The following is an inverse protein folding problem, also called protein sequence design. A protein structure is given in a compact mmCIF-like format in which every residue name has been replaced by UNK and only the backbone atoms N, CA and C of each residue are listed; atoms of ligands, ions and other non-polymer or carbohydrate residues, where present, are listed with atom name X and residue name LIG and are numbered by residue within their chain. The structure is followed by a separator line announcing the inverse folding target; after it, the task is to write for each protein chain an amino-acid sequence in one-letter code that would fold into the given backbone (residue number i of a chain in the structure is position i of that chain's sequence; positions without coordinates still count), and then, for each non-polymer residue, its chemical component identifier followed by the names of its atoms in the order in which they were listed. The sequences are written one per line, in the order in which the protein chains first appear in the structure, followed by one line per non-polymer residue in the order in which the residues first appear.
data_IF_158947097244
#
_entry.id   IF_158947097244
#
_cell.length_a   1.000
_cell.length_b   1.000
_cell.length_c   1.000
_cell.angle_alpha   90.00
_cell.angle_beta   90.00
_cell.angle_gamma   90.00
#
_symmetry.space_group_name_H-M   'P 1'
#
loop_
_entity.id
_entity.type
_entity.pdbx_description
1 polymer ?
#
# COMPACT_ATOMS: atom_id res chain seq x y z
N UNK A 1 -19.85 -11.58 -20.63
CA UNK A 1 -21.75 -11.86 -20.31
C UNK A 1 -22.36 -12.73 -20.91
N UNK A 2 -22.34 -13.70 -19.66
CA UNK A 2 -23.55 -15.04 -20.29
C UNK A 2 -24.41 -14.36 -19.19
N UNK A 3 -26.26 -13.91 -20.06
CA UNK A 3 -26.92 -13.67 -19.48
C UNK A 3 -27.96 -15.68 -19.24
N UNK A 4 -28.19 -15.67 -17.57
CA UNK A 4 -28.56 -16.91 -17.86
C UNK A 4 -30.40 -16.80 -17.42
N UNK A 5 -31.33 -16.34 -18.14
CA UNK A 5 -32.91 -16.08 -17.54
C UNK A 5 -33.51 -16.77 -17.18
N UNK A 6 -33.77 -16.75 -15.88
CA UNK A 6 -35.25 -17.50 -15.16
C UNK A 6 -36.31 -17.30 -15.64
N UNK A 7 -36.01 -19.06 -16.08
CA UNK A 7 -37.65 -19.16 -16.40
C UNK A 7 -38.72 -19.98 -14.60
N UNK A 8 -39.88 -19.07 -14.55
CA UNK A 8 -40.69 -19.81 -13.87
C UNK A 8 -41.69 -20.17 -14.73
N UNK A 9 -41.98 -21.49 -14.52
CA UNK A 9 -43.62 -22.07 -15.06
C UNK A 9 -45.02 -21.39 -14.31
N UNK A 10 -45.66 -21.01 -15.26
CA UNK A 10 -47.32 -20.63 -14.71
C UNK A 10 -47.93 -21.69 -13.65
N UNK A 11 -48.65 -20.92 -13.09
CA UNK A 11 -49.88 -21.72 -12.56
C UNK A 11 -50.38 -22.03 -13.39
N UNK A 12 -51.31 -23.39 -13.87
CA UNK A 12 -53.04 -23.51 -14.44
C UNK A 12 -53.81 -24.00 -14.12
N UNK A 13 -54.61 -23.84 -13.27
CA UNK A 13 -55.84 -24.01 -12.89
C UNK A 13 -56.85 -25.06 -13.73
N UNK A 14 -57.38 -26.31 -13.16
CA UNK A 14 -58.23 -26.22 -14.02
C UNK A 14 -59.78 -26.57 -13.17
N UNK A 15 -60.88 -25.93 -13.47
CA UNK A 15 -62.04 -26.15 -12.69
C UNK A 15 -62.91 -27.47 -13.05
N UNK A 16 -63.26 -27.97 -12.12
CA UNK A 16 -64.53 -28.76 -12.21
C UNK A 16 -65.66 -29.43 -12.93
N UNK A 17 -65.53 -30.66 -12.70
CA UNK A 17 -66.42 -31.52 -13.10
C UNK A 17 -67.54 -32.32 -12.31
N UNK A 18 -68.76 -32.49 -12.52
CA UNK A 18 -70.09 -33.40 -11.84
C UNK A 18 -69.82 -34.12 -10.83
N UNK A 19 -70.74 -34.64 -10.25
CA UNK A 19 -71.48 -36.00 -10.01
C UNK A 19 -71.69 -37.15 -10.69
N UNK A 20 -70.92 -38.11 -10.13
CA UNK A 20 -72.45 -39.08 -9.46
C UNK A 20 -72.62 -40.48 -8.54
N UNK A 21 -73.27 -40.58 -7.68
CA UNK A 21 -73.50 -41.95 -7.16
C UNK A 21 -73.08 -43.02 -6.04
N UNK A 22 -73.64 -42.62 -4.75
CA UNK A 22 -73.98 -43.76 -4.07
C UNK A 22 -73.70 -45.44 -4.21
N UNK A 23 -73.46 -45.69 -2.50
CA UNK A 23 -73.14 -47.29 -2.58
C UNK A 23 -72.76 -47.22 -1.15
N UNK A 24 -73.86 -47.44 -0.17
CA UNK A 24 -73.85 -48.52 1.36
C UNK A 24 -71.95 -48.60 2.24
N UNK A 25 -72.67 -48.13 3.52
CA UNK A 25 -72.05 -48.83 4.70
C UNK A 25 -71.29 -49.85 4.77
N UNK A 26 -70.11 -49.69 4.94
CA UNK A 26 -69.37 -50.51 5.83
C UNK A 26 -67.83 -50.11 6.56
N UNK A 27 -68.60 -50.49 8.00
CA UNK A 27 -67.91 -50.11 9.02
C UNK A 27 -66.43 -50.89 9.01
N UNK A 28 -65.62 -50.32 7.88
CA UNK A 28 -64.12 -50.58 8.37
C UNK A 28 -63.28 -50.21 8.45
N UNK A 29 -62.45 -50.18 10.07
CA UNK A 29 -61.86 -49.49 11.12
C UNK A 29 -60.66 -49.43 9.47
N UNK A 30 -60.57 -48.32 8.60
CA UNK A 30 -59.55 -48.13 8.21
C UNK A 30 -58.76 -47.20 9.15
N UNK A 31 -57.24 -47.31 9.81
CA UNK A 31 -56.61 -46.72 9.96
C UNK A 31 -55.94 -45.73 8.79
N UNK A 32 -55.84 -44.32 9.19
CA UNK A 32 -55.59 -43.65 8.02
C UNK A 32 -54.04 -44.52 7.45
N UNK A 33 -54.25 -44.69 6.10
CA UNK A 33 -52.79 -45.29 5.30
C UNK A 33 -52.02 -44.07 5.64
N UNK A 34 -50.73 -44.48 6.83
CA UNK A 34 -49.75 -43.39 7.36
C UNK A 34 -49.03 -43.63 6.03
N UNK A 35 -48.96 -42.44 5.37
CA UNK A 35 -48.05 -42.21 3.96
C UNK A 35 -46.31 -42.45 3.98
N UNK A 36 -46.05 -42.87 5.44
CA UNK A 36 -44.51 -43.62 5.89
C UNK A 36 -44.29 -44.79 6.15
N UNK A 37 -45.52 -45.47 5.86
CA UNK A 37 -45.30 -47.04 6.19
C UNK A 37 -45.54 -47.18 7.84
N UNK A 38 -45.50 -48.62 8.04
CA UNK A 38 -45.43 -49.09 9.37
C UNK A 38 -43.90 -49.31 9.89
N UNK A 39 -43.14 -49.11 9.29
CA UNK A 39 -41.66 -48.99 9.67
C UNK A 39 -40.86 -47.55 10.09
N UNK A 40 -41.95 -46.65 10.02
CA UNK A 40 -41.26 -45.14 10.26
C UNK A 40 -41.22 -45.05 11.66
N UNK A 41 -40.30 -45.57 12.46
CA UNK A 41 -39.66 -45.08 13.86
C UNK A 41 -39.51 -43.64 14.12
N UNK A 42 -40.24 -43.08 14.23
CA UNK A 42 -40.19 -41.23 14.72
C UNK A 42 -39.48 -40.90 15.99
N UNK A 43 -39.15 -42.21 17.01
CA UNK A 43 -37.76 -42.03 17.52
C UNK A 43 -36.32 -42.13 16.98
N UNK A 44 -36.06 -43.45 16.23
CA UNK A 44 -35.11 -43.35 15.49
C UNK A 44 -34.33 -41.50 14.71
N UNK A 45 -35.42 -41.27 13.82
CA UNK A 45 -35.93 -39.65 13.34
C UNK A 45 -35.29 -38.92 13.87
N UNK A 46 -35.92 -38.87 15.26
CA UNK A 46 -35.38 -37.65 15.98
C UNK A 46 -34.21 -37.89 16.47
N UNK A 47 -33.84 -39.03 17.04
CA UNK A 47 -32.22 -38.96 17.55
C UNK A 47 -31.15 -39.10 16.67
N UNK A 48 -31.45 -39.26 15.51
CA UNK A 48 -31.03 -39.02 14.27
C UNK A 48 -30.81 -37.59 13.54
N UNK A 49 -32.08 -36.73 13.75
CA UNK A 49 -31.89 -35.07 13.48
C UNK A 49 -31.03 -34.41 14.92
N UNK A 50 -31.40 -35.13 16.28
CA UNK A 50 -30.47 -34.53 16.89
C UNK A 50 -28.83 -34.66 16.90
N UNK A 51 -28.38 -35.68 16.22
CA UNK A 51 -27.17 -36.19 16.39
C UNK A 51 -26.66 -35.39 15.05
N UNK A 52 -27.57 -35.41 13.90
CA UNK A 52 -27.28 -34.13 12.62
C UNK A 52 -26.83 -32.97 13.46
N UNK A 53 -27.69 -32.41 14.39
CA UNK A 53 -27.66 -30.53 14.78
C UNK A 53 -26.05 -30.36 15.54
N UNK A 54 -26.06 -31.86 16.30
CA UNK A 54 -24.69 -31.77 17.16
C UNK A 54 -23.68 -31.76 16.45
N UNK A 55 -23.52 -32.40 15.14
CA UNK A 55 -22.70 -32.86 13.99
C UNK A 55 -22.21 -31.22 13.33
N UNK A 56 -23.48 -30.96 12.80
CA UNK A 56 -23.89 -29.66 12.22
C UNK A 56 -23.10 -28.56 13.32
N UNK A 57 -23.37 -28.29 14.35
CA UNK A 57 -22.93 -27.20 15.17
C UNK A 57 -21.28 -27.42 15.22
N UNK A 58 -21.12 -28.47 15.88
CA UNK A 58 -19.44 -29.07 16.07
C UNK A 58 -18.29 -28.67 14.11
N UNK A 59 -19.15 -28.57 13.38
CA UNK A 59 -18.65 -28.75 11.99
C UNK A 59 -18.26 -27.01 11.87
N UNK A 60 -19.13 -26.24 12.65
CA UNK A 60 -19.60 -24.78 12.80
C UNK A 60 -18.25 -24.41 13.11
N UNK A 61 -18.34 -24.63 14.32
CA UNK A 61 -17.29 -24.74 15.30
C UNK A 61 -15.70 -24.67 15.23
N UNK A 62 -15.62 -25.66 14.11
CA UNK A 62 -14.57 -26.20 13.78
C UNK A 62 -14.11 -24.99 12.66
N UNK A 63 -14.43 -24.95 11.81
CA UNK A 63 -14.51 -24.03 10.49
C UNK A 63 -14.28 -22.82 11.04
N UNK A 64 -15.01 -21.98 12.11
CA UNK A 64 -14.71 -21.23 12.49
C UNK A 64 -13.09 -21.08 13.05
N UNK A 65 -12.88 -22.14 14.08
CA UNK A 65 -11.44 -22.44 14.62
C UNK A 65 -10.91 -21.95 13.32
N UNK A 66 -10.81 -23.20 12.51
CA UNK A 66 -9.55 -22.89 11.28
C UNK A 66 -9.66 -21.33 10.36
N UNK A 67 -11.01 -20.78 10.67
CA UNK A 67 -10.68 -19.15 9.85
C UNK A 67 -10.18 -18.66 10.72
N UNK A 68 -9.91 -18.60 12.05
CA UNK A 68 -9.33 -17.31 12.93
C UNK A 68 -8.05 -17.96 12.83
N UNK A 69 -7.80 -19.62 12.72
CA UNK A 69 -6.34 -19.79 12.98
C UNK A 69 -5.27 -19.38 11.10
N UNK A 70 -6.22 -19.69 10.49
CA UNK A 70 -5.41 -19.21 8.88
C UNK A 70 -5.37 -17.35 8.72
N UNK A 71 -6.29 -16.96 9.53
CA UNK A 71 -6.46 -15.59 9.45
C UNK A 71 -5.16 -14.88 10.14
N UNK A 72 -4.97 -15.72 11.53
CA UNK A 72 -3.73 -15.85 12.51
C UNK A 72 -2.31 -15.57 11.51
N UNK A 73 -2.40 -16.73 10.83
CA UNK A 73 -1.39 -17.55 10.04
C UNK A 73 -1.17 -16.29 8.94
N UNK A 74 -2.34 -15.93 8.30
CA UNK A 74 -1.94 -14.92 7.14
C UNK A 74 -1.15 -13.21 7.90
N UNK A 75 -1.55 -13.08 8.46
CA UNK A 75 -1.49 -11.86 9.09
C UNK A 75 -0.01 -12.27 9.78
N UNK A 76 0.50 -13.09 10.77
CA UNK A 76 1.68 -13.39 10.82
C UNK A 76 2.65 -13.54 9.71
N UNK A 77 2.67 -14.26 8.39
CA UNK A 77 2.89 -14.04 7.29
C UNK A 77 3.12 -13.25 6.51
N UNK A 78 2.67 -12.22 6.41
CA UNK A 78 1.87 -10.88 6.36
C UNK A 78 3.37 -9.85 6.63
N UNK A 79 3.43 -10.01 8.24
CA UNK A 79 4.41 -9.28 9.28
C UNK A 79 5.47 -9.97 8.66
N UNK A 80 5.74 -11.05 9.06
CA UNK A 80 7.17 -11.68 8.10
C UNK A 80 8.05 -11.45 6.75
N UNK A 81 6.56 -11.34 6.12
CA UNK A 81 6.81 -10.50 4.57
C UNK A 81 7.35 -8.95 4.90
N UNK A 82 6.83 -8.23 5.40
CA UNK A 82 7.12 -6.82 5.60
C UNK A 82 8.95 -6.56 6.35
N UNK A 83 8.61 -7.25 7.37
CA UNK A 83 10.03 -7.25 8.16
C UNK A 83 11.36 -7.87 6.91
N UNK A 84 10.85 -9.37 6.45
CA UNK A 84 12.03 -9.31 5.39
C UNK A 84 11.78 -8.41 4.16
N UNK A 85 10.97 -7.45 3.80
CA UNK A 85 11.47 -6.40 2.40
C UNK A 85 11.96 -5.40 3.26
N UNK A 86 11.66 -4.88 4.73
CA UNK A 86 12.56 -3.75 5.84
C UNK A 86 13.95 -4.35 5.53
N UNK A 87 14.22 -5.14 5.78
CA UNK A 87 15.66 -5.61 5.89
C UNK A 87 16.47 -6.00 4.63
N UNK A 88 15.90 -6.10 3.38
CA UNK A 88 16.26 -6.35 2.16
C UNK A 88 16.70 -4.85 1.84
N UNK A 89 15.42 -4.12 2.31
CA UNK A 89 15.98 -2.17 1.33
C UNK A 89 17.06 -2.08 2.83
N UNK A 90 17.87 -2.34 3.65
CA UNK A 90 18.46 -2.00 4.70
C UNK A 90 19.78 -2.50 3.73
N UNK A 91 19.82 -3.76 3.69
CA UNK A 91 21.18 -3.99 2.69
C UNK A 91 21.40 -3.55 1.97
N UNK A 92 20.10 -3.49 0.51
CA UNK A 92 20.40 -2.90 -0.39
C UNK A 92 20.67 -1.43 -0.15
N UNK A 93 20.77 -0.35 0.60
CA UNK A 93 20.80 0.52 0.50
C UNK A 93 22.35 0.76 1.20
N UNK A 94 23.06 -0.41 2.36
CA UNK A 94 24.36 -0.21 2.84
C UNK A 94 25.07 -0.53 1.56
N UNK A 95 24.73 -1.64 0.56
CA UNK A 95 24.97 -2.32 -0.56
C UNK A 95 26.00 -1.25 -1.43
N UNK A 96 24.80 -0.10 -1.58
CA UNK A 96 24.35 1.23 -2.66
C UNK A 96 25.65 1.98 -1.99
N UNK A 97 25.69 1.99 -0.73
CA UNK A 97 26.54 2.77 0.28
C UNK A 97 28.13 2.37 0.00
N UNK A 98 28.49 1.60 0.31
CA UNK A 98 29.65 0.61 -0.25
C UNK A 98 29.90 0.63 -1.38
N UNK A 99 29.42 0.70 -2.63
CA UNK A 99 29.58 0.77 -3.85
C UNK A 99 29.62 2.09 -4.13
N UNK A 100 29.49 3.44 -3.45
CA UNK A 100 29.71 4.92 -3.80
C UNK A 100 31.10 4.86 -2.71
N UNK A 101 31.41 4.68 -1.73
CA UNK A 101 32.14 4.50 -0.83
C UNK A 101 33.49 3.70 -1.62
N UNK A 102 33.94 2.59 -2.37
CA UNK A 102 34.26 2.26 -3.74
C UNK A 102 34.81 3.06 -4.45
N UNK A 103 33.73 3.56 -5.78
CA UNK A 103 33.74 4.16 -6.09
C UNK A 103 34.66 6.30 -6.20
N UNK A 104 34.15 6.36 -5.19
CA UNK A 104 34.68 7.54 -4.69
C UNK A 104 35.11 7.77 -3.88
N UNK A 105 36.67 7.47 -3.73
CA UNK A 105 37.57 7.23 -2.12
C UNK A 105 37.41 8.26 -1.73
N UNK A 106 37.31 9.96 -2.48
CA UNK A 106 37.79 10.78 -2.06
C UNK A 106 36.26 12.03 -1.12
N UNK A 107 35.79 10.91 -0.98
CA UNK A 107 33.99 11.43 -0.09
C UNK A 107 34.65 10.56 0.88
N UNK A 108 34.33 11.55 2.06
CA UNK A 108 34.37 11.23 3.42
C UNK A 108 32.87 10.73 4.33
N UNK A 109 33.34 10.10 5.42
CA UNK A 109 32.21 9.38 6.40
C UNK A 109 31.15 9.80 6.45
N UNK A 110 31.56 11.51 6.50
CA UNK A 110 30.84 12.70 7.12
C UNK A 110 30.12 12.99 5.61
N UNK A 111 30.27 12.77 3.95
CA UNK A 111 29.77 13.71 2.93
C UNK A 111 28.71 12.20 2.96
N UNK A 112 28.99 10.97 3.03
CA UNK A 112 28.06 9.79 2.58
C UNK A 112 26.75 9.63 3.65
N UNK A 113 26.77 10.62 5.18
CA UNK A 113 25.80 10.77 5.80
C UNK A 113 24.95 11.70 4.60
N UNK A 114 25.41 12.68 4.15
CA UNK A 114 24.62 13.97 3.01
C UNK A 114 23.70 13.21 1.79
N UNK A 115 23.87 11.74 1.42
CA UNK A 115 23.43 11.03 0.09
C UNK A 115 21.89 10.89 0.24
N UNK A 116 21.53 10.64 1.55
CA UNK A 116 20.14 10.40 2.75
C UNK A 116 19.79 9.32 1.31
N UNK A 117 18.41 8.85 1.64
CA UNK A 117 17.74 7.62 0.91
C UNK A 117 17.42 8.14 -0.52
N UNK A 118 17.45 7.17 -1.10
CA UNK A 118 17.32 6.96 -2.82
C UNK A 118 17.48 5.92 -3.65
N UNK A 119 16.81 5.31 -4.77
CA UNK A 119 17.18 4.58 -5.50
C UNK A 119 18.83 4.75 -6.07
N UNK A 120 19.17 3.40 -6.15
CA UNK A 120 20.61 3.37 -6.32
C UNK A 120 21.10 4.38 -7.31
N UNK A 121 20.57 4.70 -8.29
CA UNK A 121 21.03 5.43 -9.43
C UNK A 121 21.16 7.10 -8.92
N UNK A 122 19.87 7.45 -8.32
CA UNK A 122 20.17 8.62 -7.30
C UNK A 122 21.23 9.03 -6.21
N UNK A 123 21.44 7.89 -5.42
CA UNK A 123 22.49 8.20 -5.09
C UNK A 123 24.25 8.39 -5.09
N UNK A 124 24.01 7.43 -6.48
CA UNK A 124 24.79 7.57 -7.32
C UNK A 124 25.74 8.63 -8.17
N UNK A 125 24.22 9.04 -8.36
CA UNK A 125 24.58 10.74 -9.32
C UNK A 125 24.92 11.82 -8.10
N UNK A 126 24.30 11.79 -6.87
CA UNK A 126 24.08 12.29 -5.98
C UNK A 126 25.61 12.60 -5.74
N UNK A 127 26.28 10.84 -5.24
CA UNK A 127 27.73 11.13 -5.18
C UNK A 127 28.90 11.84 -6.02
N UNK A 128 28.72 11.13 -7.35
CA UNK A 128 29.01 11.44 -8.47
C UNK A 128 29.55 13.04 -8.50
N UNK A 129 28.18 14.41 -8.09
CA UNK A 129 28.10 15.81 -7.84
C UNK A 129 28.80 16.42 -6.67
N UNK A 130 28.87 15.72 -5.78
CA UNK A 130 29.48 15.64 -4.66
C UNK A 130 31.21 15.53 -4.59
N UNK A 131 31.19 14.36 -5.02
CA UNK A 131 32.74 14.03 -5.93
C UNK A 131 33.20 14.90 -6.32
N UNK A 132 32.70 15.19 -7.58
CA UNK A 132 33.47 16.74 -8.83
C UNK A 132 33.60 18.04 -7.42
N UNK A 133 32.28 18.44 -7.07
CA UNK A 133 32.65 19.41 -6.31
C UNK A 133 33.54 19.53 -5.37
N UNK A 134 33.71 18.46 -4.36
CA UNK A 134 35.01 18.36 -3.42
C UNK A 134 36.31 18.52 -4.47
N UNK A 135 36.57 17.90 -5.55
CA UNK A 135 37.00 17.83 -6.61
C UNK A 135 37.98 18.71 -7.21
N UNK A 136 36.53 19.70 -7.48
CA UNK A 136 36.76 21.26 -7.99
C UNK A 136 37.40 22.27 -6.96
N UNK A 137 37.04 22.30 -5.35
CA UNK A 137 37.24 22.79 -4.34
C UNK A 137 38.59 22.86 -3.75
N UNK A 138 39.32 21.52 -4.35
CA UNK A 138 40.87 20.97 -3.81
C UNK A 138 41.36 22.17 -4.34
N UNK A 139 41.60 22.49 -5.34
CA UNK A 139 42.25 23.62 -6.15
C UNK A 139 42.26 25.04 -5.74
N UNK A 140 41.45 25.32 -4.44
CA UNK A 140 41.35 26.59 -3.79
C UNK A 140 41.66 26.86 -2.52
N UNK A 141 42.90 26.50 -2.39
CA UNK A 141 43.64 26.80 -1.19
C UNK A 141 42.71 28.73 -0.83
N UNK A 142 42.05 28.62 0.06
CA UNK A 142 41.74 30.04 0.55
C UNK A 142 42.86 30.81 0.85
N UNK A 143 43.97 31.04 -0.03
CA UNK A 143 44.98 32.33 0.70
C UNK A 143 43.85 32.97 1.73
N UNK A 144 44.72 32.76 3.10
CA UNK A 144 44.07 33.22 4.23
C UNK A 144 44.90 34.93 3.98
N UNK A 145 44.09 35.53 3.47
CA UNK A 145 44.21 36.84 3.31
C UNK A 145 44.14 37.15 4.66
N UNK A 146 45.45 37.96 5.73
CA UNK A 146 44.89 38.44 6.75
C UNK A 146 44.51 39.83 6.61
N UNK A 147 43.81 39.99 7.23
CA UNK A 147 42.25 41.23 6.87
C UNK A 147 43.12 42.20 7.01
N UNK A 148 44.05 42.77 7.59
CA UNK A 148 45.04 43.74 7.34
C UNK A 148 45.50 43.95 6.14
N UNK A 149 45.39 43.61 5.04
CA UNK A 149 46.11 43.20 3.86
C UNK A 149 45.10 43.46 2.65
N UNK A 150 43.58 43.53 3.22
CA UNK A 150 42.82 44.08 2.47
C UNK A 150 42.76 45.43 1.79
N UNK A 151 43.43 45.97 0.43
CA UNK A 151 42.99 47.14 0.31
C UNK A 151 41.84 47.31 -0.39
N UNK A 152 41.06 48.73 0.80
CA UNK A 152 39.87 48.93 0.23
C UNK A 152 39.03 49.14 -1.34
N UNK A 153 39.19 48.42 -1.81
CA UNK A 153 37.99 48.67 -3.08
C UNK A 153 36.65 48.87 -2.20
N UNK A 154 36.31 50.16 -2.33
CA UNK A 154 35.02 50.79 -2.08
C UNK A 154 35.27 52.32 -0.96
N UNK A 155 35.34 53.15 -2.02
CA UNK A 155 35.26 54.24 -1.15
C UNK A 155 35.74 55.50 -2.38
N UNK A 156 34.77 55.56 -3.06
CA UNK A 156 35.01 56.96 -3.83
C UNK A 156 35.10 58.14 -2.93
N UNK A 157 36.64 58.49 -2.17
CA UNK A 157 36.76 59.84 -1.51
C UNK A 157 35.64 60.64 -1.90
N UNK A 158 34.64 61.01 -1.00
CA UNK A 158 34.20 62.42 -1.35
C UNK A 158 34.26 63.35 -1.44
N UNK A 159 36.11 63.82 -0.97
CA UNK A 159 36.59 65.11 -0.94
C UNK A 159 37.69 65.25 -2.04
N UNK A 160 37.49 63.89 -2.76
CA UNK A 160 38.19 64.22 -4.39
C UNK A 160 37.10 65.50 -5.44
N UNK A 161 38.00 66.21 -5.57
CA UNK A 161 36.70 67.31 -5.61
C UNK A 161 36.82 67.28 -7.71
N UNK A 162 36.29 66.39 -8.23
CA UNK A 162 35.20 66.38 -9.41
C UNK A 162 34.05 66.75 -9.40
N UNK A 163 34.13 68.04 -9.04
CA UNK A 163 32.24 68.49 -9.30
C UNK A 163 32.60 69.18 -10.91
N UNK A 164 32.36 68.70 -11.69
CA UNK A 164 32.08 69.29 -12.88
C UNK A 164 30.54 70.15 -13.09
N UNK A 165 30.51 71.26 -12.24
CA UNK A 165 29.11 71.58 -12.30
C UNK A 165 28.48 71.69 -13.72
N UNK A 166 27.74 70.57 -14.14
CA UNK A 166 26.82 70.44 -15.30
C UNK A 166 26.31 71.63 -15.80
N UNK A 167 26.02 72.33 -15.05
CA UNK A 167 25.08 74.25 -15.23
C UNK A 167 26.58 74.77 -16.07
N UNK A 168 27.63 74.97 -15.39
CA UNK A 168 28.69 75.57 -16.26
C UNK A 168 29.63 74.65 -16.89
N UNK A 169 29.17 73.76 -17.08
CA UNK A 169 29.69 72.83 -18.84
C UNK A 169 28.99 73.31 -19.82
N UNK A 170 27.60 73.71 -19.77
CA UNK A 170 26.64 74.00 -20.54
C UNK A 170 26.06 75.43 -21.41
N UNK A 171 26.89 76.11 -20.00
CA UNK A 171 27.35 77.75 -20.37
C UNK A 171 28.76 77.97 -21.37
N UNK A 172 29.30 77.21 -21.17
CA UNK A 172 30.91 77.15 -21.93
C UNK A 172 30.73 76.50 -23.23
N UNK A 173 30.02 75.61 -23.45
CA UNK A 173 29.61 74.73 -24.70
C UNK A 173 28.34 75.34 -26.01
N UNK A 174 28.33 76.69 -25.25
CA UNK A 174 27.17 76.99 -25.97
C UNK A 174 27.80 78.39 -26.78
N UNK A 175 28.88 78.51 -27.38
CA UNK A 175 29.02 79.47 -28.40
C UNK A 175 29.74 79.01 -29.22
#
# INVERSE_FOLDING_TARGET
MADNQTDEPETTEPETGEETQTGQSQEDNQKPDNPWGDDFDASKAWKLVQNLREENKGLKEKNRAYEDEKLSDKEKADRDLAEAREELEKVRQERTLAQIQAKYPTLTDDDMTFLGTGTEQELMERAAKLASRIGSNKETEPKHMNPLHREPKGGSDPTGSHHTDFIREAILNNH
#
